data_IF_535805351717
#
_entry.id   IF_535805351717
#
_cell.length_a   1.000
_cell.length_b   1.000
_cell.length_c   1.000
_cell.angle_alpha   90.00
_cell.angle_beta   90.00
_cell.angle_gamma   90.00
#
_symmetry.space_group_name_H-M   'P 1'
#
loop_
_entity.id
_entity.type
_entity.pdbx_description
1 polymer ?
#
# COMPACT_ATOMS: atom_id res chain seq x y z
N UNK A 1 0.92 -0.40 -18.04
CA UNK A 1 -0.27 -0.09 -16.99
C UNK A 1 0.44 0.59 -15.57
N UNK A 2 -0.23 1.81 -15.51
CA UNK A 2 0.88 2.75 -14.38
C UNK A 2 -0.22 3.00 -13.88
N UNK A 3 -0.23 2.56 -12.16
CA UNK A 3 -1.12 3.09 -10.91
C UNK A 3 0.07 3.47 -10.02
N UNK A 4 -0.54 4.53 -9.09
CA UNK A 4 -0.30 5.02 -7.83
C UNK A 4 -1.44 4.41 -6.90
N UNK A 5 -0.65 4.17 -5.62
CA UNK A 5 -1.24 3.45 -4.39
C UNK A 5 -0.84 4.75 -3.21
N UNK A 6 -2.14 5.50 -2.89
CA UNK A 6 -1.70 6.07 -1.58
C UNK A 6 -1.88 5.49 -0.46
N UNK A 7 -1.35 5.45 0.34
CA UNK A 7 -1.73 4.81 1.71
C UNK A 7 -1.90 5.71 3.12
N UNK A 8 -2.97 6.28 3.87
CA UNK A 8 -3.12 6.87 4.64
C UNK A 8 -3.09 6.02 6.01
N UNK A 9 -2.37 6.60 7.01
CA UNK A 9 -2.62 6.20 8.37
C UNK A 9 -3.74 6.60 8.83
N UNK A 10 -4.58 5.40 9.75
CA UNK A 10 -5.66 6.21 10.31
C UNK A 10 -5.80 5.48 11.53
N UNK A 11 -5.71 6.83 13.28
CA UNK A 11 -5.37 6.58 14.05
C UNK A 11 -6.78 5.94 14.63
N UNK A 12 -6.14 4.83 15.77
CA UNK A 12 -7.48 4.47 16.53
C UNK A 12 -9.11 5.65 17.16
N UNK A 13 -9.79 4.89 17.04
CA UNK A 13 -11.06 5.38 17.38
C UNK A 13 -11.90 4.61 18.49
N UNK A 14 -12.36 4.53 19.69
CA UNK A 14 -12.65 4.42 20.42
C UNK A 14 -13.42 2.95 20.20
N UNK A 15 -14.05 2.26 19.27
CA UNK A 15 -14.31 1.08 18.55
C UNK A 15 -14.12 0.60 17.62
N UNK A 16 -12.23 1.05 17.15
CA UNK A 16 -11.51 0.45 16.01
C UNK A 16 -10.13 0.64 16.37
N UNK A 17 -9.46 -0.08 16.02
CA UNK A 17 -7.81 -0.32 16.11
C UNK A 17 -7.46 0.68 15.36
N UNK A 18 -6.12 0.89 15.52
CA UNK A 18 -5.09 1.44 13.85
C UNK A 18 -5.46 0.45 13.00
N UNK A 19 -5.42 1.20 11.55
CA UNK A 19 -5.41 0.66 10.40
C UNK A 19 -5.05 1.96 9.58
N UNK A 20 -4.87 1.26 8.15
CA UNK A 20 -4.08 2.24 6.94
C UNK A 20 -5.02 1.36 5.71
N UNK A 21 -5.41 2.92 5.12
CA UNK A 21 -5.77 2.62 4.10
C UNK A 21 -5.28 3.35 2.65
N UNK A 22 -5.36 1.91 1.89
CA UNK A 22 -4.90 1.64 0.08
C UNK A 22 -6.20 2.75 -0.56
N UNK A 23 -5.60 3.83 -1.44
CA UNK A 23 -6.36 3.77 -2.34
C UNK A 23 -5.72 4.09 -3.53
N UNK A 24 -6.81 4.31 -4.60
CA UNK A 24 -5.87 3.90 -5.82
C UNK A 24 -7.25 4.25 -6.84
N UNK A 25 -6.74 4.66 -8.50
CA UNK A 25 -8.20 4.94 -9.02
C UNK A 25 -9.11 3.96 -9.77
N UNK A 26 -8.49 2.71 -9.22
CA UNK A 26 -9.31 1.37 -9.20
C UNK A 26 -10.39 1.45 -7.75
N UNK A 27 -10.17 1.86 -6.76
CA UNK A 27 -11.04 1.50 -5.52
C UNK A 27 -9.91 2.23 -4.50
N UNK A 28 -10.67 1.14 -3.12
CA UNK A 28 -9.72 1.14 -2.03
C UNK A 28 -9.53 0.19 -1.05
N UNK A 29 -9.02 -0.10 0.10
CA UNK A 29 -9.33 -1.29 0.60
C UNK A 29 -8.51 -0.56 2.08
N UNK A 30 -8.97 -1.08 3.28
CA UNK A 30 -8.54 -0.72 5.03
C UNK A 30 -7.96 -2.30 5.53
N UNK A 31 -6.84 -2.15 5.96
CA UNK A 31 -5.95 -3.34 6.41
C UNK A 31 -5.68 -2.40 8.26
N UNK A 32 -5.84 -3.84 9.21
CA UNK A 32 -5.75 -3.49 10.27
C UNK A 32 -4.17 -3.18 10.54
N UNK A 33 -3.83 -2.12 11.27
CA UNK A 33 -2.46 -1.95 11.39
C UNK A 33 -1.73 -3.11 12.38
N UNK A 34 -0.59 -3.85 11.93
CA UNK A 34 -0.36 -5.44 12.88
C UNK A 34 1.34 -4.21 13.71
N UNK A 35 1.22 -4.76 14.84
CA UNK A 35 2.10 -4.00 16.30
C UNK A 35 3.34 -4.46 16.01
N UNK A 36 3.81 -5.42 15.35
CA UNK A 36 5.04 -6.06 15.22
C UNK A 36 5.74 -5.74 13.66
N UNK A 37 5.01 -4.35 13.12
CA UNK A 37 5.73 -4.15 11.59
C UNK A 37 5.30 -2.66 11.83
N UNK A 38 6.53 -2.11 11.66
CA UNK A 38 6.79 -0.22 11.58
C UNK A 38 5.91 0.42 10.67
N UNK A 39 5.81 1.60 10.72
CA UNK A 39 5.07 2.71 9.75
C UNK A 39 4.91 2.25 7.84
N UNK A 40 6.19 2.11 8.03
CA UNK A 40 6.57 2.13 6.33
C UNK A 40 6.04 0.17 6.03
N UNK A 41 6.16 -0.32 6.58
CA UNK A 41 6.23 -2.30 6.08
C UNK A 41 4.59 -2.49 6.19
N UNK A 42 3.86 -1.77 7.52
CA UNK A 42 2.01 -1.56 7.37
C UNK A 42 1.86 -1.15 6.24
N UNK A 43 2.13 -0.01 5.48
CA UNK A 43 2.03 0.85 4.20
C UNK A 43 1.67 0.20 3.48
N UNK A 44 3.11 -0.65 2.94
CA UNK A 44 3.65 -1.71 2.55
C UNK A 44 2.51 -3.01 2.12
N UNK A 45 2.27 -3.52 3.48
CA UNK A 45 1.55 -4.78 3.27
C UNK A 45 -0.16 -4.00 3.17
N UNK A 46 -0.42 -2.64 3.53
CA UNK A 46 -2.09 -2.57 2.61
C UNK A 46 -1.79 -2.09 1.21
N UNK A 47 -0.40 -1.81 0.76
CA UNK A 47 -1.27 -1.60 -0.68
C UNK A 47 -0.72 -2.84 -1.32
N UNK A 48 0.55 -3.79 -1.26
CA UNK A 48 0.03 -4.99 -1.80
C UNK A 48 -0.95 -5.89 -1.77
N UNK A 49 -1.95 -5.32 -0.52
CA UNK A 49 -3.70 -6.30 -0.24
C UNK A 49 -4.36 -5.50 -1.13
N UNK A 50 -4.14 -4.32 -1.85
CA UNK A 50 -5.17 -3.85 -2.59
C UNK A 50 -4.59 -4.13 -3.95
N UNK A 51 -3.29 -3.93 -4.37
CA UNK A 51 -2.86 -4.81 -5.70
C UNK A 51 -2.99 -6.23 -5.70
N UNK A 52 -3.02 -7.17 -4.81
CA UNK A 52 -3.28 -8.29 -4.99
C UNK A 52 -5.24 -8.84 -5.23
N UNK A 53 -5.66 -8.01 -5.02
CA UNK A 53 -7.41 -7.69 -4.87
C UNK A 53 -7.35 -7.46 -6.64
N UNK A 54 -6.61 -7.19 -7.37
CA UNK A 54 -6.47 -6.54 -8.73
C UNK A 54 -6.17 -7.55 -9.60
N UNK A 55 -5.13 -8.59 -9.10
CA UNK A 55 -4.16 -8.91 -9.66
C UNK A 55 -2.77 -8.15 -10.31
N UNK A 56 -3.06 -7.35 -9.60
CA UNK A 56 -1.87 -6.19 -10.29
C UNK A 56 0.15 -6.97 -9.90
N UNK A 57 -0.07 -7.88 -8.99
CA UNK A 57 1.55 -8.38 -8.78
C UNK A 57 1.51 -9.56 -8.78
N UNK A 58 0.35 -10.50 -9.35
CA UNK A 58 0.98 -11.60 -10.64
C UNK A 58 1.56 -11.38 -11.64
N UNK A 59 3.08 -11.91 -11.41
CA UNK A 59 3.68 -11.70 -12.56
C UNK A 59 4.98 -10.87 -12.13
N UNK A 60 5.65 -11.60 -11.15
CA UNK A 60 6.52 -10.45 -10.97
C UNK A 60 6.76 -9.28 -10.66
N UNK A 61 5.60 -7.91 -10.84
CA UNK A 61 5.32 -6.99 -10.50
C UNK A 61 5.64 -6.51 -8.91
N UNK A 62 6.55 -5.50 -8.58
CA UNK A 62 6.77 -4.87 -7.34
C UNK A 62 6.36 -3.72 -7.10
N UNK A 63 5.74 -3.39 -6.16
CA UNK A 63 5.27 -2.31 -4.93
C UNK A 63 6.89 -1.42 -4.95
N UNK A 64 6.92 -0.29 -5.27
CA UNK A 64 8.37 0.60 -5.07
C UNK A 64 7.65 1.62 -4.48
N UNK A 65 7.81 2.25 -3.48
CA UNK A 65 7.15 3.83 -2.96
C UNK A 65 8.16 4.22 -1.87
N UNK A 66 7.28 5.52 -1.47
CA UNK A 66 8.15 6.27 -0.65
C UNK A 66 7.24 7.41 0.35
N UNK A 67 7.76 7.89 1.41
CA UNK A 67 6.83 8.82 1.95
C UNK A 67 6.85 10.53 1.47
N UNK A 68 5.50 10.32 1.75
CA UNK A 68 5.07 12.20 1.37
C UNK A 68 5.24 12.90 2.45
N UNK A 69 5.38 14.25 1.81
CA UNK A 69 5.44 15.26 3.69
C UNK A 69 4.50 15.30 4.34
N UNK A 70 3.11 15.14 4.37
CA UNK A 70 2.24 15.04 4.68
C UNK A 70 2.09 13.66 5.83
N UNK A 71 3.07 13.08 5.94
CA UNK A 71 3.21 11.25 6.36
C UNK A 71 2.70 10.15 5.46
N UNK A 72 1.85 10.09 4.62
CA UNK A 72 1.34 9.32 3.87
C UNK A 72 2.52 8.88 3.02
N UNK A 73 2.07 7.31 2.47
CA UNK A 73 2.89 6.56 1.57
C UNK A 73 2.47 6.73 -0.05
N UNK A 74 3.28 6.43 -0.60
CA UNK A 74 2.93 6.71 -2.03
C UNK A 74 3.73 4.98 -2.43
N UNK A 75 2.72 4.46 -3.17
CA UNK A 75 3.74 3.02 -4.09
C UNK A 75 3.10 2.99 -5.37
N UNK A 76 3.95 2.94 -5.96
CA UNK A 76 3.74 2.35 -7.61
C UNK A 76 4.11 1.31 -8.13
N UNK A 77 3.41 0.54 -9.09
CA UNK A 77 3.65 -0.51 -9.58
C UNK A 77 4.88 -0.56 -10.84
N UNK A 78 5.66 -1.32 -10.29
CA UNK A 78 6.99 -1.42 -11.11
C UNK A 78 7.59 -2.78 -11.95
N UNK A 79 7.94 -2.80 -13.02
CA UNK A 79 8.23 -4.66 -13.28
C UNK A 79 9.48 -4.65 -13.50
N UNK A 80 10.35 -5.28 -13.12
CA UNK A 80 11.48 -5.76 -13.16
C UNK A 80 11.84 -5.07 -14.53
N UNK A 81 12.91 -4.88 -15.11
CA UNK A 81 13.12 -5.01 -16.43
C UNK A 81 13.90 -6.21 -16.29
N UNK A 82 13.78 -7.07 -17.35
CA UNK A 82 14.49 -7.79 -17.78
C UNK A 82 15.51 -7.55 -18.22
N UNK A 83 16.76 -7.45 -17.46
CA UNK A 83 18.46 -7.27 -18.03
C UNK A 83 18.41 -8.73 -19.34
N UNK A 84 18.03 -8.09 -20.55
CA UNK A 84 18.46 -8.82 -21.73
C UNK A 84 20.17 -9.05 -21.67
#
# INVERSE_FOLDING_TARGET
MYQAIEVKFLAPTNTKGSRYKAKCAAGNLTAHADYSLNPNENAQVAAEKLAARYNWIEGGAVLQGGQLENGNYVFTISYPRNSG
#
